data_IF_642876624223
#
_entry.id   IF_642876624223
#
_cell.length_a   1.000
_cell.length_b   1.000
_cell.length_c   1.000
_cell.angle_alpha   90.00
_cell.angle_beta   90.00
_cell.angle_gamma   90.00
#
_symmetry.space_group_name_H-M   'P 1'
#
loop_
_entity.id
_entity.type
_entity.pdbx_description
1 polymer ?
#
# COMPACT_ATOMS: atom_id res chain seq x y z
N UNK A 1 -24.43 -8.55 30.88
CA UNK A 1 -22.93 -8.45 30.37
C UNK A 1 -22.96 -7.30 29.54
N UNK A 2 -22.40 -6.33 30.18
CA UNK A 2 -22.36 -4.83 29.97
C UNK A 2 -21.95 -4.57 28.78
N UNK A 3 -22.46 -4.17 27.49
CA UNK A 3 -21.91 -4.05 26.44
C UNK A 3 -21.28 -2.12 26.38
N UNK A 4 -20.46 -1.97 27.09
CA UNK A 4 -19.82 -1.00 26.99
C UNK A 4 -20.35 0.67 25.74
N UNK A 5 -20.91 1.51 26.26
CA UNK A 5 -21.84 2.27 25.74
C UNK A 5 -20.65 3.22 24.85
N UNK A 6 -19.24 3.37 25.29
CA UNK A 6 -18.47 4.40 24.68
C UNK A 6 -17.48 3.75 23.14
N UNK A 7 -18.29 2.89 22.33
CA UNK A 7 -17.72 3.00 21.08
C UNK A 7 -18.94 3.68 20.21
N UNK A 8 -19.74 4.53 20.68
CA UNK A 8 -20.73 4.90 20.04
C UNK A 8 -20.47 6.17 18.83
N UNK A 9 -20.15 5.97 17.71
CA UNK A 9 -20.21 7.18 16.63
C UNK A 9 -18.99 8.07 16.39
N UNK A 10 -18.36 7.37 16.15
CA UNK A 10 -16.51 7.47 15.65
C UNK A 10 -16.39 7.16 14.28
N UNK A 11 -16.73 7.91 12.99
CA UNK A 11 -16.85 7.45 11.78
C UNK A 11 -15.34 7.91 11.27
N UNK A 12 -14.58 6.73 11.01
CA UNK A 12 -13.05 6.73 10.34
C UNK A 12 -13.01 6.70 8.69
N UNK A 13 -12.60 7.02 7.64
CA UNK A 13 -12.06 7.51 6.29
C UNK A 13 -10.35 7.31 6.27
N UNK A 14 -10.18 5.90 6.28
CA UNK A 14 -8.88 6.00 5.93
C UNK A 14 -8.25 5.89 4.09
N UNK A 15 -7.10 5.85 3.69
CA UNK A 15 -6.56 5.37 2.55
C UNK A 15 -5.00 6.06 2.51
N UNK A 16 -4.65 4.61 2.39
CA UNK A 16 -3.35 4.22 2.81
C UNK A 16 -2.44 4.59 1.92
N UNK A 17 -2.78 5.36 0.28
CA UNK A 17 -1.28 6.19 -0.92
C UNK A 17 -2.11 7.16 -1.53
N UNK A 18 -2.53 8.18 -0.32
CA UNK A 18 -2.38 9.22 -1.04
C UNK A 18 -1.23 10.02 -1.84
N UNK A 19 -0.99 10.60 -3.34
CA UNK A 19 -0.30 10.78 -3.84
C UNK A 19 -0.04 12.40 -2.99
N UNK A 20 -0.08 12.50 -1.99
CA UNK A 20 0.30 13.97 -1.22
C UNK A 20 1.11 13.94 -0.24
N UNK A 21 2.11 15.06 -0.07
CA UNK A 21 2.58 15.34 0.91
C UNK A 21 2.59 15.04 2.58
N UNK A 22 2.84 14.29 3.23
CA UNK A 22 1.99 14.31 4.50
C UNK A 22 1.90 15.59 5.37
N UNK A 23 3.08 16.69 5.15
CA UNK A 23 2.90 17.60 6.20
C UNK A 23 1.75 18.89 5.30
N UNK A 24 1.92 18.89 3.77
CA UNK A 24 -0.09 19.43 3.31
C UNK A 24 -0.80 18.73 3.64
N UNK A 25 -1.38 17.63 3.83
CA UNK A 25 -1.90 17.15 3.90
C UNK A 25 -2.77 17.18 5.28
N UNK A 26 -1.75 16.81 6.76
CA UNK A 26 -1.83 17.40 8.00
C UNK A 26 -2.00 19.18 8.15
N UNK A 27 -1.36 20.05 7.23
CA UNK A 27 -1.81 21.36 7.16
C UNK A 27 -3.68 21.71 6.86
N UNK A 28 -3.60 20.69 5.66
CA UNK A 28 -5.22 20.87 5.30
C UNK A 28 -6.44 20.77 6.53
N UNK A 29 -6.00 19.04 6.78
CA UNK A 29 -6.87 18.62 7.79
C UNK A 29 -6.56 19.63 9.75
N UNK A 30 -5.99 20.25 9.43
CA UNK A 30 -5.36 21.08 10.93
C UNK A 30 -6.87 21.96 10.51
N UNK A 31 -6.95 22.88 9.62
CA UNK A 31 -7.48 23.93 9.25
C UNK A 31 -9.28 23.63 9.26
N UNK A 32 -9.67 21.96 8.67
CA UNK A 32 -10.71 21.89 8.64
C UNK A 32 -10.86 21.69 10.37
N UNK A 33 -10.54 21.54 10.94
CA UNK A 33 -10.65 20.56 12.58
C UNK A 33 -11.60 21.40 13.67
N UNK A 34 -12.89 20.70 14.17
CA UNK A 34 -13.62 21.39 14.78
C UNK A 34 -14.77 21.95 13.62
N UNK A 35 -14.73 22.34 12.27
CA UNK A 35 -15.68 22.50 11.58
C UNK A 35 -16.99 21.56 10.85
N UNK A 36 -17.88 21.95 11.04
CA UNK A 36 -19.13 21.26 10.67
C UNK A 36 -18.47 20.24 9.31
N UNK A 37 -18.77 18.40 9.13
CA UNK A 37 -18.04 18.18 7.83
C UNK A 37 -18.92 18.66 6.48
N UNK A 38 -20.25 19.67 6.33
CA UNK A 38 -20.58 19.91 5.27
C UNK A 38 -19.55 20.79 4.59
N UNK A 39 -19.32 21.49 6.05
CA UNK A 39 -18.33 23.03 5.80
C UNK A 39 -17.35 23.15 5.38
N UNK A 40 -16.45 21.67 5.97
CA UNK A 40 -15.15 21.36 5.96
C UNK A 40 -15.21 21.25 4.18
N UNK A 41 -15.65 20.20 4.08
CA UNK A 41 -16.06 19.56 2.60
C UNK A 41 -15.85 20.42 1.37
N UNK A 42 -17.15 21.65 1.92
CA UNK A 42 -16.70 23.05 0.69
C UNK A 42 -15.57 23.44 0.89
N UNK A 43 -15.24 23.53 1.87
CA UNK A 43 -14.08 24.84 1.76
C UNK A 43 -12.75 23.95 1.20
N UNK A 44 -12.66 22.86 1.74
CA UNK A 44 -11.57 22.20 0.92
C UNK A 44 -11.92 21.70 -0.93
N UNK A 45 -13.07 21.89 -0.27
CA UNK A 45 -13.24 21.54 -2.30
C UNK A 45 -12.92 22.70 -3.08
N UNK A 46 -13.24 24.18 -2.71
CA UNK A 46 -12.70 25.31 -3.31
C UNK A 46 -11.25 25.67 -3.11
N UNK A 47 -10.48 24.95 -2.01
CA UNK A 47 -9.08 25.35 -1.76
C UNK A 47 -8.23 25.25 -2.91
N UNK A 48 -6.96 26.02 -2.59
CA UNK A 48 -5.92 25.79 -3.49
C UNK A 48 -5.06 24.91 -3.40
N UNK A 49 -5.06 24.25 -4.98
CA UNK A 49 -4.33 23.03 -5.02
C UNK A 49 -4.99 21.49 -4.96
N UNK A 50 -4.19 20.75 -6.05
CA UNK A 50 -4.61 19.30 -5.76
C UNK A 50 -4.65 18.58 -4.20
N UNK A 51 -3.84 19.38 -3.24
CA UNK A 51 -3.73 18.60 -1.78
C UNK A 51 -5.56 18.66 -1.02
N UNK A 52 -5.62 19.69 -1.36
CA UNK A 52 -7.42 19.80 -0.80
C UNK A 52 -8.24 19.13 -1.25
N UNK A 53 -8.31 18.87 -2.97
CA UNK A 53 -9.50 18.07 -3.51
C UNK A 53 -9.20 16.86 -3.19
N UNK A 54 -7.86 16.02 -2.78
CA UNK A 54 -8.17 14.49 -2.29
C UNK A 54 -8.07 14.40 -1.08
N UNK A 55 -8.35 15.67 -0.44
CA UNK A 55 -8.94 15.47 1.58
C UNK A 55 -10.33 15.46 1.40
N UNK A 56 -10.60 16.46 0.47
CA UNK A 56 -12.27 16.09 0.26
C UNK A 56 -12.82 15.06 -0.16
N UNK A 57 -12.14 14.51 -1.08
CA UNK A 57 -12.73 13.43 -1.73
C UNK A 57 -12.61 12.57 -0.66
N UNK A 58 -11.70 12.50 0.35
CA UNK A 58 -11.60 11.54 1.56
C UNK A 58 -12.63 11.65 2.16
N UNK A 59 -13.11 13.37 2.50
CA UNK A 59 -14.03 13.33 3.69
C UNK A 59 -15.58 12.98 2.65
N UNK A 60 -15.50 13.30 1.66
CA UNK A 60 -16.79 12.58 0.70
C UNK A 60 -16.81 10.96 1.03
N UNK A 61 -15.79 10.53 1.27
CA UNK A 61 -15.82 9.42 1.76
C UNK A 61 -16.47 8.74 2.64
N UNK A 62 -15.96 9.38 3.68
CA UNK A 62 -16.62 9.47 5.16
C UNK A 62 -18.09 9.72 5.55
N UNK A 63 -18.36 10.80 4.86
CA UNK A 63 -20.01 11.33 4.23
C UNK A 63 -20.72 9.88 3.61
N UNK A 64 -20.19 9.69 3.14
CA UNK A 64 -21.11 8.55 2.27
C UNK A 64 -21.03 7.38 3.25
N UNK A 65 -20.56 7.19 3.83
CA UNK A 65 -20.24 5.67 5.16
C UNK A 65 -20.96 6.27 6.37
N UNK A 66 -21.51 7.57 6.92
CA UNK A 66 -22.23 8.30 7.66
C UNK A 66 -23.77 7.96 7.10
N UNK A 67 -23.84 8.25 6.32
CA UNK A 67 -25.54 7.72 5.38
C UNK A 67 -25.78 6.67 5.69
N UNK A 68 -25.20 5.52 5.65
CA UNK A 68 -25.15 3.86 5.59
C UNK A 68 -25.57 3.44 7.24
N UNK A 69 -24.93 4.28 8.25
CA UNK A 69 -24.86 4.52 9.27
C UNK A 69 -26.09 5.00 9.97
N UNK A 70 -27.08 5.90 9.35
CA UNK A 70 -28.15 6.83 9.97
C UNK A 70 -27.78 8.39 10.27
N UNK A 71 -26.59 8.38 9.84
CA UNK A 71 -26.04 9.68 10.53
C UNK A 71 -26.29 10.72 9.52
N UNK A 72 -26.93 11.81 9.53
CA UNK A 72 -26.98 13.29 8.97
C UNK A 72 -25.93 13.81 8.59
N UNK A 73 -25.06 13.98 7.12
CA UNK A 73 -23.90 14.79 7.26
C UNK A 73 -24.05 16.15 7.94
N UNK A 74 -24.95 16.82 8.22
CA UNK A 74 -24.84 18.06 9.25
C UNK A 74 -25.24 18.17 10.75
N UNK A 75 -24.66 16.71 11.09
CA UNK A 75 -24.77 16.71 12.73
C UNK A 75 -23.02 15.84 12.93
N UNK A 76 -22.51 15.88 11.94
CA UNK A 76 -20.66 16.13 12.48
C UNK A 76 -19.89 16.67 12.08
N UNK A 77 -19.03 16.55 12.68
CA UNK A 77 -17.96 17.76 13.30
C UNK A 77 -16.22 16.83 12.96
N UNK A 78 -15.64 17.53 11.97
CA UNK A 78 -14.13 16.95 11.56
C UNK A 78 -13.31 17.10 13.27
N UNK A 79 -13.22 15.66 14.14
CA UNK A 79 -12.53 15.78 15.49
C UNK A 79 -11.28 15.62 15.12
N UNK A 80 -10.46 15.29 13.84
CA UNK A 80 -8.90 15.40 13.52
C UNK A 80 -8.60 14.27 12.28
N UNK A 81 -7.44 14.38 12.28
CA UNK A 81 -6.75 13.29 11.10
C UNK A 81 -5.49 13.22 11.22
N UNK A 82 -5.01 12.21 10.91
CA UNK A 82 -3.63 11.88 10.96
C UNK A 82 -3.35 11.60 9.32
N UNK A 83 -1.88 12.21 8.82
CA UNK A 83 -1.56 12.28 7.75
C UNK A 83 0.15 11.54 8.35
N UNK A 84 0.52 10.26 8.08
CA UNK A 84 1.73 10.07 8.20
C UNK A 84 2.34 10.02 6.39
N UNK A 85 3.54 10.14 6.39
CA UNK A 85 4.44 9.63 4.94
C UNK A 85 4.12 7.59 4.70
N UNK A 86 3.97 7.44 4.10
CA UNK A 86 4.48 6.27 3.57
C UNK A 86 5.14 6.12 2.33
N UNK A 87 5.94 4.97 1.86
CA UNK A 87 6.61 4.63 0.65
C UNK A 87 5.89 5.61 -0.31
N UNK A 88 6.99 6.32 -1.56
CA UNK A 88 6.99 7.01 -2.66
C UNK A 88 6.37 5.93 -3.81
N UNK A 89 5.12 6.60 -4.38
CA UNK A 89 4.69 5.81 -5.76
C UNK A 89 5.44 5.75 -6.42
N UNK A 90 6.40 4.65 -6.85
CA UNK A 90 7.23 4.90 -8.00
C UNK A 90 6.82 4.68 -9.49
N UNK A 91 7.26 5.24 -10.41
CA UNK A 91 6.15 5.27 -12.02
C UNK A 91 7.33 4.99 -12.74
N UNK A 92 7.25 4.59 -13.63
CA UNK A 92 8.52 4.33 -15.10
C UNK A 92 7.78 5.25 -16.07
N UNK A 93 8.97 5.91 -16.33
CA UNK A 93 8.94 6.62 -17.74
C UNK A 93 10.10 6.39 -18.75
N UNK A 94 9.10 6.13 -19.96
CA UNK A 94 10.42 5.81 -21.14
C UNK A 94 10.63 6.79 -21.65
N UNK A 95 11.99 7.36 -22.36
CA UNK A 95 12.03 8.56 -22.62
C UNK A 95 12.39 7.88 -24.05
N UNK A 96 13.38 9.01 -25.05
CA UNK A 96 13.43 8.72 -26.55
C UNK A 96 15.03 7.55 -26.38
N UNK A 97 15.45 6.89 -27.34
CA UNK A 97 16.89 5.93 -27.49
C UNK A 97 16.53 5.12 -26.72
N UNK A 98 15.70 4.17 -26.01
CA UNK A 98 14.88 3.21 -25.32
C UNK A 98 15.56 3.05 -23.90
N UNK A 99 16.06 4.88 -23.42
CA UNK A 99 16.04 4.89 -22.04
C UNK A 99 14.89 5.00 -21.06
N UNK A 100 14.96 4.29 -19.81
CA UNK A 100 14.10 4.75 -18.82
C UNK A 100 14.48 5.29 -17.52
N UNK A 101 13.73 5.80 -17.09
CA UNK A 101 13.61 6.84 -15.83
C UNK A 101 12.99 6.40 -14.85
N UNK A 102 12.89 6.66 -13.46
CA UNK A 102 11.94 6.71 -12.31
C UNK A 102 11.09 8.31 -12.07
N UNK A 103 9.79 8.06 -11.91
CA UNK A 103 9.00 9.02 -11.40
C UNK A 103 8.93 9.01 -10.23
N UNK A 104 9.17 9.27 -8.89
CA UNK A 104 8.91 8.91 -7.46
C UNK A 104 7.78 10.22 -7.67
N UNK A 105 6.41 9.41 -6.70
CA UNK A 105 5.57 10.38 -6.29
C UNK A 105 5.51 10.61 -4.73
N UNK A 106 5.40 11.09 -3.67
CA UNK A 106 5.23 11.41 -2.43
C UNK A 106 3.73 10.62 -2.53
N UNK A 107 3.95 10.04 -1.41
CA UNK A 107 2.66 9.39 -0.79
C UNK A 107 2.21 9.38 0.87
N UNK A 108 1.11 9.28 1.21
CA UNK A 108 0.96 9.46 2.82
C UNK A 108 -0.26 8.44 3.06
N UNK A 109 0.05 8.17 4.02
CA UNK A 109 -1.50 7.22 4.94
C UNK A 109 -2.22 8.24 5.66
N UNK A 110 -3.48 8.82 5.41
CA UNK A 110 -4.00 9.74 5.60
C UNK A 110 -5.33 9.33 5.92
N UNK A 111 -5.89 9.55 7.65
CA UNK A 111 -7.02 9.14 8.28
C UNK A 111 -7.89 10.53 8.57
N UNK A 112 -8.66 10.07 8.28
CA UNK A 112 -9.68 11.52 8.64
C UNK A 112 -11.12 10.79 10.48
N UNK A 113 -11.38 11.51 10.21
CA UNK A 113 -12.49 11.27 12.20
C UNK A 113 -13.32 11.85 12.05
N UNK A 114 -14.46 11.74 12.10
CA UNK A 114 -15.61 12.63 11.83
C UNK A 114 -16.13 11.77 13.38
N UNK A 115 -17.03 12.80 14.15
CA UNK A 115 -18.19 12.38 15.21
C UNK A 115 -19.20 13.45 15.44
N UNK A 116 -20.29 12.78 15.70
CA UNK A 116 -21.50 13.64 15.97
C UNK A 116 -21.30 15.01 16.97
N UNK A 117 -21.70 16.11 16.70
CA UNK A 117 -21.59 17.38 17.58
C UNK A 117 -22.66 17.19 18.82
N UNK A 118 -21.63 16.93 19.87
CA UNK A 118 -22.33 16.89 21.62
C UNK A 118 -21.53 16.18 22.24
N UNK A 119 -20.19 15.63 22.04
CA UNK A 119 -19.52 15.34 22.86
C UNK A 119 -18.09 15.50 22.97
N UNK A 120 -18.04 16.83 23.75
CA UNK A 120 -16.76 17.76 23.98
C UNK A 120 -16.04 16.74 24.96
N UNK A 121 -15.46 15.52 24.65
CA UNK A 121 -14.13 15.19 25.61
C UNK A 121 -12.84 16.13 25.70
N UNK A 122 -13.00 16.35 26.50
CA UNK A 122 -11.40 17.52 26.77
C UNK A 122 -10.31 16.14 25.99
N UNK A 123 -9.09 17.37 25.66
CA UNK A 123 -7.90 16.24 24.89
C UNK A 123 -6.60 16.10 26.59
N UNK A 124 -6.71 14.23 25.95
CA UNK A 124 -5.71 14.10 27.02
C UNK A 124 -4.88 13.49 26.75
N UNK A 125 -3.50 13.43 26.36
CA UNK A 125 -2.52 12.82 25.30
C UNK A 125 -1.50 12.40 26.44
N UNK A 126 -1.96 10.65 26.17
CA UNK A 126 -0.82 9.82 26.64
C UNK A 126 -0.70 8.66 25.62
N UNK A 127 1.07 8.81 25.23
CA UNK A 127 2.16 8.21 24.94
C UNK A 127 1.99 6.78 24.73
N UNK A 128 2.80 6.89 23.68
CA UNK A 128 3.85 6.07 23.55
C UNK A 128 3.82 4.31 24.42
N UNK A 129 3.41 3.27 23.62
CA UNK A 129 3.80 2.22 23.24
C UNK A 129 2.68 1.46 22.80
N UNK A 130 3.49 0.49 21.45
CA UNK A 130 3.99 -0.18 21.33
C UNK A 130 4.78 -0.09 20.12
N UNK A 131 5.53 -0.04 19.36
CA UNK A 131 5.82 -0.45 17.70
C UNK A 131 5.22 -2.19 17.81
N UNK A 132 4.82 -2.26 16.76
CA UNK A 132 4.84 -3.75 16.49
C UNK A 132 5.88 -3.68 15.70
N UNK A 133 6.88 -4.29 16.31
CA UNK A 133 7.99 -5.47 15.90
C UNK A 133 7.97 -5.78 14.85
N UNK A 134 8.81 -5.51 13.61
CA UNK A 134 8.81 -6.01 12.59
C UNK A 134 9.52 -7.24 13.03
N UNK A 135 8.34 -8.49 12.52
CA UNK A 135 8.99 -9.68 12.66
C UNK A 135 10.27 -9.83 11.66
N UNK A 136 11.41 -9.89 12.09
CA UNK A 136 12.72 -9.89 11.40
C UNK A 136 12.51 -10.64 10.67
N UNK A 137 12.51 -10.81 9.18
CA UNK A 137 12.56 -11.44 8.21
C UNK A 137 13.33 -12.94 8.72
N UNK A 138 12.48 -14.00 9.74
CA UNK A 138 12.49 -15.47 9.94
C UNK A 138 13.83 -15.72 8.67
N UNK A 139 15.01 -15.79 8.44
CA UNK A 139 15.87 -16.53 7.91
C UNK A 139 16.10 -17.81 8.35
N UNK A 140 14.74 -18.84 7.67
CA UNK A 140 14.69 -20.30 7.72
C UNK A 140 15.86 -20.43 6.74
N UNK A 141 16.56 -21.52 7.71
CA UNK A 141 17.67 -21.85 6.83
C UNK A 141 17.34 -22.91 5.71
N UNK A 142 18.10 -22.17 4.58
CA UNK A 142 17.48 -22.69 2.92
C UNK A 142 17.35 -24.11 2.84
N UNK A 143 16.06 -24.53 2.59
CA UNK A 143 15.66 -25.76 2.70
C UNK A 143 16.15 -25.93 1.11
N UNK A 144 16.84 -27.57 0.47
CA UNK A 144 17.09 -27.52 -0.48
C UNK A 144 16.08 -27.63 -1.57
N UNK A 145 15.59 -28.18 -1.14
CA UNK A 145 14.13 -27.99 -1.50
C UNK A 145 13.51 -26.52 -2.11
N UNK A 146 13.15 -25.98 -1.00
CA UNK A 146 13.20 -24.29 -1.43
C UNK A 146 14.12 -23.38 -2.25
N UNK A 147 15.11 -23.74 -2.65
CA UNK A 147 16.50 -23.35 -3.24
C UNK A 147 15.72 -23.85 -4.75
N UNK A 148 15.83 -25.49 -4.66
CA UNK A 148 15.09 -25.59 -6.42
C UNK A 148 14.06 -25.04 -6.99
N UNK A 149 12.88 -24.59 -6.05
CA UNK A 149 11.78 -23.82 -6.71
C UNK A 149 12.28 -22.21 -6.80
N UNK A 150 13.00 -21.75 -6.09
CA UNK A 150 13.82 -20.17 -5.93
C UNK A 150 14.69 -20.54 -7.51
N UNK A 151 15.09 -21.46 -7.91
CA UNK A 151 15.95 -21.60 -9.39
C UNK A 151 14.94 -21.68 -10.19
N UNK A 152 13.88 -22.74 -10.07
CA UNK A 152 13.26 -23.07 -11.31
C UNK A 152 12.38 -20.99 -11.45
N UNK A 153 12.45 -20.29 -10.67
CA UNK A 153 11.77 -19.17 -10.66
C UNK A 153 12.25 -18.13 -11.52
N UNK A 154 13.76 -18.52 -11.44
CA UNK A 154 14.56 -17.41 -12.76
C UNK A 154 13.99 -17.59 -14.08
N UNK A 155 13.58 -18.29 -14.36
CA UNK A 155 13.22 -18.37 -15.78
C UNK A 155 11.98 -17.96 -16.18
N UNK A 156 11.33 -17.89 -15.01
CA UNK A 156 10.10 -16.52 -14.86
C UNK A 156 9.95 -15.14 -15.58
N UNK A 157 10.23 -14.62 -16.68
CA UNK A 157 10.69 -13.44 -16.91
C UNK A 157 9.36 -12.55 -17.13
N UNK A 158 9.34 -11.32 -16.70
CA UNK A 158 8.37 -10.13 -16.76
C UNK A 158 8.33 -9.51 -18.00
N UNK A 159 7.52 -9.59 -18.06
CA UNK A 159 6.93 -9.29 -19.68
C UNK A 159 7.24 -7.50 -20.21
N UNK A 160 6.91 -7.18 -19.02
CA UNK A 160 7.16 -5.46 -18.82
C UNK A 160 8.50 -4.62 -19.16
N UNK A 161 9.08 -5.81 -17.91
CA UNK A 161 10.58 -5.33 -17.60
C UNK A 161 12.13 -6.33 -18.84
N UNK A 162 11.58 -7.08 -18.93
CA UNK A 162 12.28 -8.18 -19.58
C UNK A 162 13.33 -8.80 -18.50
N UNK A 163 13.15 -8.86 -17.05
CA UNK A 163 13.91 -9.48 -16.14
C UNK A 163 13.20 -10.50 -15.58
N UNK A 164 13.76 -11.30 -14.65
CA UNK A 164 13.57 -12.43 -14.34
C UNK A 164 12.70 -11.93 -12.55
N UNK A 165 11.52 -12.16 -12.01
CA UNK A 165 10.95 -11.81 -11.16
C UNK A 165 11.63 -12.21 -9.92
N UNK A 166 12.69 -13.18 -9.33
CA UNK A 166 14.19 -13.54 -8.24
C UNK A 166 14.68 -11.99 -8.24
N UNK A 167 15.18 -11.47 -9.41
CA UNK A 167 15.90 -10.00 -9.21
C UNK A 167 15.33 -9.43 -9.70
N UNK A 168 14.02 -9.31 -10.00
CA UNK A 168 13.58 -7.73 -9.63
C UNK A 168 12.67 -7.81 -8.03
N UNK A 169 13.07 -8.94 -7.14
CA UNK A 169 12.61 -8.48 -6.12
C UNK A 169 10.90 -9.29 -5.60
N UNK A 170 10.37 -9.61 -6.76
CA UNK A 170 8.60 -9.43 -6.49
C UNK A 170 8.64 -11.02 -5.79
N UNK A 171 9.49 -11.77 -5.62
CA UNK A 171 8.97 -12.97 -5.10
C UNK A 171 9.91 -12.78 -2.86
N UNK A 172 9.03 -13.03 -2.31
CA UNK A 172 9.46 -12.51 -0.99
C UNK A 172 9.74 -13.82 -0.26
N UNK A 173 8.80 -14.65 0.17
CA UNK A 173 8.73 -15.91 0.53
C UNK A 173 8.49 -16.96 -0.16
N UNK A 174 9.51 -18.08 0.45
CA UNK A 174 8.93 -19.07 -0.32
C UNK A 174 8.84 -20.24 1.10
N UNK A 175 7.95 -20.58 0.89
CA UNK A 175 7.68 -21.66 1.81
C UNK A 175 7.23 -23.57 1.42
N UNK A 176 8.49 -24.58 2.00
CA UNK A 176 7.51 -25.83 1.58
C UNK A 176 6.96 -26.18 2.83
N UNK A 177 5.66 -26.93 3.15
CA UNK A 177 5.26 -27.70 3.91
C UNK A 177 5.65 -28.87 4.04
N UNK A 178 5.05 -29.83 4.77
CA UNK A 178 5.33 -30.81 4.78
C UNK A 178 5.02 -32.14 3.93
N UNK A 179 4.13 -31.50 3.36
CA UNK A 179 3.13 -32.18 2.14
C UNK A 179 3.65 -32.19 0.83
N UNK A 180 4.02 -31.74 1.01
CA UNK A 180 4.88 -30.93 -0.93
C UNK A 180 3.81 -29.77 -1.47
N UNK A 181 3.22 -29.37 -0.99
CA UNK A 181 2.46 -27.75 -1.04
C UNK A 181 3.37 -26.99 -1.11
N UNK A 182 3.69 -26.11 -2.23
CA UNK A 182 4.63 -24.39 -2.05
C UNK A 182 4.12 -23.67 -2.12
N UNK A 183 3.99 -22.57 -1.20
CA UNK A 183 3.34 -21.67 -0.99
C UNK A 183 4.85 -20.60 -1.00
N UNK A 184 4.41 -19.47 -2.16
CA UNK A 184 4.65 -18.40 -2.74
C UNK A 184 4.55 -17.11 -2.70
N UNK A 185 4.96 -16.25 -1.88
CA UNK A 185 4.70 -14.85 -1.47
C UNK A 185 5.36 -13.91 -2.60
N UNK A 186 4.35 -13.24 -3.18
CA UNK A 186 4.72 -12.30 -4.25
C UNK A 186 3.95 -11.18 -4.10
N UNK A 187 4.90 -9.87 -4.62
CA UNK A 187 4.67 -8.73 -4.77
C UNK A 187 4.16 -8.43 -6.15
N UNK A 188 3.47 -7.66 -6.99
CA UNK A 188 3.62 -6.80 -8.20
C UNK A 188 3.43 -5.06 -8.01
N UNK A 189 3.99 -4.28 -8.71
CA UNK A 189 3.99 -3.22 -8.96
C UNK A 189 2.41 -2.59 -8.97
N UNK A 190 1.34 -3.35 -9.33
CA UNK A 190 -0.07 -2.76 -9.40
C UNK A 190 -1.10 -4.41 -9.24
N UNK A 191 -2.26 -3.53 -8.07
CA UNK A 191 -3.30 -4.92 -7.85
C UNK A 191 -4.08 -4.84 -8.73
N UNK A 192 -4.11 -4.37 -10.20
CA UNK A 192 -5.06 -4.23 -10.94
C UNK A 192 -4.76 -4.67 -12.09
N UNK A 193 -3.60 -5.19 -12.34
CA UNK A 193 -2.79 -5.46 -13.51
C UNK A 193 -3.50 -6.46 -14.14
N UNK A 194 -4.68 -7.01 -15.55
CA UNK A 194 -4.45 -8.18 -15.99
C UNK A 194 -3.29 -8.83 -16.40
N UNK A 195 -2.23 -8.97 -15.77
CA UNK A 195 -0.89 -9.24 -15.86
C UNK A 195 -0.28 -10.11 -14.75
N UNK A 196 -0.90 -10.08 -14.20
CA UNK A 196 -1.06 -11.38 -12.80
C UNK A 196 -1.76 -12.93 -13.27
N UNK A 197 -2.89 -12.45 -14.07
CA UNK A 197 -3.08 -14.19 -14.41
C UNK A 197 -2.06 -14.51 -15.74
N UNK A 198 -1.22 -13.87 -16.23
CA UNK A 198 -0.04 -14.19 -17.30
C UNK A 198 1.30 -14.78 -16.43
N UNK A 199 1.39 -13.86 -15.46
CA UNK A 199 2.47 -14.07 -14.39
C UNK A 199 1.81 -15.81 -13.50
N UNK A 200 0.74 -15.89 -13.08
CA UNK A 200 0.67 -17.36 -12.37
C UNK A 200 0.35 -18.11 -13.51
N UNK A 201 0.10 -18.36 -14.72
CA UNK A 201 0.57 -19.01 -15.62
C UNK A 201 1.74 -19.72 -16.12
N UNK A 202 2.78 -18.74 -16.32
CA UNK A 202 3.77 -18.76 -16.57
C UNK A 202 4.46 -18.92 -15.20
N UNK A 203 4.64 -18.64 -14.10
CA UNK A 203 5.23 -19.73 -12.59
C UNK A 203 3.90 -21.21 -12.95
N UNK A 204 3.18 -21.58 -13.19
CA UNK A 204 2.59 -22.74 -13.29
C UNK A 204 2.99 -23.24 -14.18
N UNK A 205 3.27 -23.10 -15.36
CA UNK A 205 4.50 -23.92 -16.36
C UNK A 205 5.64 -24.20 -15.89
N UNK A 206 6.26 -23.56 -15.44
CA UNK A 206 7.77 -23.87 -14.50
C UNK A 206 7.63 -24.57 -13.85
N UNK A 207 6.88 -23.96 -12.58
CA UNK A 207 6.71 -25.20 -11.86
C UNK A 207 6.02 -26.75 -11.31
N UNK A 208 5.24 -26.77 -12.68
CA UNK A 208 4.38 -28.00 -12.95
C UNK A 208 5.21 -29.00 -12.49
N UNK A 209 6.41 -29.43 -12.98
CA UNK A 209 7.74 -30.57 -13.44
C UNK A 209 8.25 -30.32 -11.60
N UNK A 210 8.28 -29.68 -10.72
CA UNK A 210 9.30 -29.06 -9.92
C UNK A 210 8.23 -29.29 -8.62
N UNK A 211 7.03 -29.17 -8.04
CA UNK A 211 6.14 -29.25 -7.07
C UNK A 211 4.93 -30.24 -7.49
N UNK A 212 4.40 -30.74 -6.54
CA UNK A 212 3.02 -31.47 -6.47
C UNK A 212 2.06 -30.36 -6.86
N UNK A 213 2.04 -29.68 -5.88
CA UNK A 213 1.01 -28.27 -6.01
C UNK A 213 1.85 -27.07 -5.31
N UNK A 214 1.46 -26.44 -5.90
CA UNK A 214 2.18 -24.40 -5.40
C UNK A 214 0.26 -23.45 -5.15
N UNK A 215 0.80 -22.62 -4.41
CA UNK A 215 -0.13 -21.45 -4.14
C UNK A 215 0.37 -20.32 -3.80
N UNK A 216 -0.16 -19.18 -5.00
CA UNK A 216 0.01 -17.52 -4.83
C UNK A 216 -0.33 -17.12 -3.92
N UNK A 217 0.61 -16.47 -3.12
CA UNK A 217 -0.06 -15.85 -1.90
C UNK A 217 0.68 -13.94 -2.45
N UNK A 218 -0.57 -12.96 -3.07
CA UNK A 218 -0.45 -11.83 -3.10
C UNK A 218 -0.24 -10.98 -1.76
N UNK A 219 0.74 -10.25 -1.81
CA UNK A 219 0.80 -9.32 -0.88
C UNK A 219 1.67 -7.91 -1.11
N UNK A 220 0.71 -6.95 -0.69
CA UNK A 220 1.19 -5.77 -1.28
C UNK A 220 1.35 -4.46 -0.31
N UNK A 221 1.82 -5.57 0.79
CA UNK A 221 2.75 -4.47 2.29
C UNK A 221 3.74 -5.46 2.66
N UNK A 222 5.10 -4.72 3.24
CA UNK A 222 5.28 -3.71 2.51
C UNK A 222 4.86 -3.38 1.02
N UNK A 223 5.17 -1.84 0.51
CA UNK A 223 4.65 -2.21 -1.27
C UNK A 223 6.36 -2.19 -1.88
N UNK A 224 6.37 -2.84 -2.88
CA UNK A 224 8.19 -3.35 -3.52
C UNK A 224 8.69 -1.74 -4.04
N UNK A 225 9.39 -1.76 -4.02
CA UNK A 225 11.11 -0.95 -4.21
C UNK A 225 11.92 -1.29 -5.24
N UNK A 226 12.30 -0.14 -6.10
CA UNK A 226 13.46 -0.59 -6.81
C UNK A 226 14.97 -0.76 -6.25
N UNK A 227 15.08 -0.27 -4.58
CA UNK A 227 15.96 -0.86 -3.94
C UNK A 227 15.69 -2.17 -3.43
N UNK A 228 14.65 -3.21 -3.72
CA UNK A 228 14.48 -4.38 -3.52
C UNK A 228 14.56 -5.40 -4.36
N UNK A 229 15.41 -4.81 -6.22
CA UNK A 229 16.32 -5.05 -6.88
C UNK A 229 17.90 -5.67 -6.95
N UNK A 230 17.55 -7.15 -6.87
CA UNK A 230 19.00 -7.83 -6.49
C UNK A 230 20.43 -7.18 -7.45
N UNK A 231 21.63 -7.55 -7.04
CA UNK A 231 23.01 -6.81 -7.57
C UNK A 231 22.72 -6.53 -9.39
N UNK A 232 22.55 -8.23 -9.56
CA UNK A 232 22.48 -9.06 -11.17
C UNK A 232 20.83 -8.21 -11.63
N UNK A 233 19.94 -8.30 -11.14
CA UNK A 233 18.86 -7.63 -11.67
C UNK A 233 18.64 -6.06 -12.34
N UNK A 234 19.31 -5.68 -11.48
CA UNK A 234 20.05 -4.07 -11.97
C UNK A 234 21.20 -3.99 -13.10
N UNK A 235 21.94 -4.78 -12.91
CA UNK A 235 22.84 -4.81 -14.30
C UNK A 235 22.26 -5.24 -15.68
N UNK A 236 21.23 -6.37 -15.86
CA UNK A 236 20.52 -6.56 -16.63
C UNK A 236 19.27 -5.16 -16.78
N UNK A 237 18.94 -4.55 -15.70
CA UNK A 237 17.97 -3.37 -16.34
C UNK A 237 18.90 -2.42 -16.65
N UNK A 238 20.17 -1.81 -16.14
CA UNK A 238 21.04 -1.03 -16.88
C UNK A 238 21.50 -1.70 -18.37
N UNK A 239 21.81 -2.67 -18.80
CA UNK A 239 21.72 -3.10 -20.00
C UNK A 239 20.56 -3.01 -21.05
N UNK A 240 19.34 -2.68 -20.48
CA UNK A 240 18.61 -2.26 -21.13
C UNK A 240 17.86 -1.10 -21.37
N UNK A 241 18.90 -0.33 -20.49
CA UNK A 241 18.86 1.54 -21.02
C UNK A 241 18.01 1.95 -19.13
N UNK A 242 17.60 1.07 -18.16
CA UNK A 242 17.99 2.34 -16.89
C UNK A 242 18.87 2.35 -16.02
N UNK A 243 19.33 4.01 -15.85
CA UNK A 243 20.24 4.43 -15.62
C UNK A 243 20.30 4.80 -13.98
N UNK A 244 19.22 4.56 -13.54
CA UNK A 244 19.48 5.20 -12.07
C UNK A 244 17.95 4.67 -10.76
N UNK A 245 18.80 3.86 -9.88
CA UNK A 245 18.09 3.03 -9.17
C UNK A 245 18.13 3.64 -7.67
#
# INVERSE_FOLDING_TARGET
MTISLAEATEIRARESQLRIVAADASAAISLVRGMGAVQARNLLRFGPGRTYEQVARLLDKALAKSGTCGHGGDTLVVAGGTATAVDDIVRIRRKAHGVADWISSPASDVTITLRPQGLVATDEQQRADSAPSEPAPTRHAENPAELRVRDALYDVIDPDLGVNVVDLGFVREITLDEAGEVTIVMTLTSAACPLTEVMERNISAVLSDQVRAFRLQWEWLPSWKPSDISADGREQLQAIGFSHF
#
